data_IF_795157927181
#
_entry.id   IF_795157927181
#
_cell.length_a   1.000
_cell.length_b   1.000
_cell.length_c   1.000
_cell.angle_alpha   90.00
_cell.angle_beta   90.00
_cell.angle_gamma   90.00
#
_symmetry.space_group_name_H-M   'P 1'
#
loop_
_entity.id
_entity.type
_entity.pdbx_description
1 polymer ?
#
# COMPACT_ATOMS: atom_id res chain seq x y z
N UNK A 1 23.76 -5.92 21.30
CA UNK A 1 22.43 -5.51 22.69
C UNK A 1 21.74 -4.29 22.02
N UNK A 2 21.19 -4.04 20.87
CA UNK A 2 21.13 -2.74 20.71
C UNK A 2 19.70 -3.08 19.41
N UNK A 3 19.89 -4.61 19.48
CA UNK A 3 18.67 -5.06 18.09
C UNK A 3 17.56 -5.31 18.87
N UNK A 4 17.24 -5.47 20.16
CA UNK A 4 16.00 -6.16 20.84
C UNK A 4 15.15 -4.20 21.29
N UNK A 5 15.57 -3.23 21.08
CA UNK A 5 14.80 -1.93 21.02
C UNK A 5 13.86 -1.60 20.58
N UNK A 6 13.91 -2.34 19.30
CA UNK A 6 13.15 -1.78 18.15
C UNK A 6 12.66 -2.74 17.41
N UNK A 7 12.59 -3.81 17.98
CA UNK A 7 11.29 -5.01 18.07
C UNK A 7 10.05 -4.71 18.01
N UNK A 8 9.45 -3.77 17.73
CA UNK A 8 7.82 -3.57 18.08
C UNK A 8 7.12 -5.10 18.67
N UNK A 9 6.38 -4.80 19.55
CA UNK A 9 5.27 -6.39 20.36
C UNK A 9 4.48 -6.42 18.60
N UNK A 10 4.26 -7.76 18.20
CA UNK A 10 3.26 -8.22 16.84
C UNK A 10 1.98 -7.78 17.37
N UNK A 11 1.54 -7.11 18.67
CA UNK A 11 0.42 -6.42 18.68
C UNK A 11 0.05 -5.36 18.62
N UNK A 12 0.95 -4.17 18.08
CA UNK A 12 1.16 -3.70 17.66
C UNK A 12 0.88 -3.11 16.02
N UNK A 13 1.61 -4.04 15.34
CA UNK A 13 1.23 -4.09 13.78
C UNK A 13 -0.06 -3.62 13.54
N UNK A 14 -0.89 -4.65 13.83
CA UNK A 14 -2.83 -4.20 13.36
C UNK A 14 -2.89 -3.02 13.52
N UNK A 15 -3.13 -2.38 14.58
CA UNK A 15 -3.37 -1.22 15.17
C UNK A 15 -2.97 -0.49 14.24
N UNK A 16 -1.37 -0.28 14.10
CA UNK A 16 -0.78 1.15 13.42
C UNK A 16 -1.44 0.68 11.97
N UNK A 17 -1.42 -0.25 11.10
CA UNK A 17 -2.44 -0.57 9.94
C UNK A 17 -3.27 0.69 10.04
N UNK A 18 -4.47 -0.27 11.07
CA UNK A 18 -5.85 0.63 10.93
C UNK A 18 -5.76 1.75 11.04
N UNK A 19 -4.75 2.75 11.67
CA UNK A 19 -4.85 4.35 11.79
C UNK A 19 -5.26 4.59 10.76
N UNK A 20 -4.33 4.34 9.63
CA UNK A 20 -4.86 4.70 8.28
C UNK A 20 -5.98 5.01 7.48
N UNK A 21 -6.69 3.77 7.77
CA UNK A 21 -8.02 3.89 7.02
C UNK A 21 -9.13 4.83 8.18
N UNK A 22 -8.74 4.44 9.06
CA UNK A 22 -9.38 5.20 10.37
C UNK A 22 -9.32 6.91 10.01
N UNK A 23 -8.05 7.17 9.57
CA UNK A 23 -8.27 9.00 9.96
C UNK A 23 -8.20 9.37 7.87
N UNK A 24 -8.59 8.14 7.41
CA UNK A 24 -8.67 9.14 5.87
C UNK A 24 -10.59 8.67 6.07
N UNK A 25 -11.27 7.55 6.42
CA UNK A 25 -12.32 7.49 6.29
C UNK A 25 -13.20 8.75 7.36
N UNK A 26 -12.63 8.67 8.99
CA UNK A 26 -12.92 10.23 10.08
C UNK A 26 -13.11 11.12 9.21
N UNK A 27 -11.90 11.28 8.54
CA UNK A 27 -11.65 12.99 7.93
C UNK A 27 -12.55 13.17 6.48
N UNK A 28 -13.13 11.97 6.39
CA UNK A 28 -13.83 12.02 5.08
C UNK A 28 -15.19 12.41 5.45
N UNK A 29 -16.03 11.66 6.46
CA UNK A 29 -17.17 11.94 7.25
C UNK A 29 -17.37 13.37 8.10
N UNK A 30 -16.26 13.45 8.41
CA UNK A 30 -15.89 14.89 9.32
C UNK A 30 -16.28 16.18 8.81
N UNK A 31 -16.43 17.37 9.41
CA UNK A 31 -16.11 18.69 8.87
C UNK A 31 -14.54 19.06 8.77
N UNK A 32 -14.26 20.01 7.85
CA UNK A 32 -13.09 20.25 7.13
C UNK A 32 -12.38 20.54 8.23
N UNK A 33 -12.15 21.43 9.41
CA UNK A 33 -11.64 21.42 10.23
C UNK A 33 -10.95 19.97 11.28
N UNK A 34 -11.91 18.89 11.43
CA UNK A 34 -11.29 18.24 11.80
C UNK A 34 -10.08 17.22 11.12
N UNK A 35 -9.89 17.48 9.81
CA UNK A 35 -8.87 16.96 8.94
C UNK A 35 -7.63 16.87 9.79
N UNK A 36 -6.97 18.24 9.53
CA UNK A 36 -5.72 18.12 10.44
C UNK A 36 -5.74 18.16 11.19
N UNK A 37 -6.57 17.74 12.72
CA UNK A 37 -6.43 17.13 13.48
C UNK A 37 -6.28 15.52 13.67
N UNK A 38 -7.35 15.28 12.79
CA UNK A 38 -6.72 13.88 12.67
C UNK A 38 -5.56 13.06 12.00
N UNK A 39 -4.84 13.55 10.73
CA UNK A 39 -4.04 13.46 10.51
C UNK A 39 -2.61 13.65 11.01
N UNK A 40 -2.31 14.35 11.52
CA UNK A 40 -1.84 15.11 13.03
C UNK A 40 -1.18 13.88 13.61
N UNK A 41 -2.70 13.51 14.54
CA UNK A 41 -2.80 12.55 15.44
C UNK A 41 -2.13 11.40 14.77
N UNK A 42 -2.54 10.94 13.52
CA UNK A 42 -2.87 9.22 12.95
C UNK A 42 -0.87 9.63 12.76
N UNK A 43 -0.24 11.09 12.24
CA UNK A 43 1.05 11.15 12.32
C UNK A 43 1.85 10.57 13.23
N UNK A 44 1.35 11.35 14.78
CA UNK A 44 2.21 11.60 15.85
C UNK A 44 2.42 9.78 16.34
N UNK A 45 0.89 9.36 15.94
CA UNK A 45 0.98 7.72 16.59
C UNK A 45 2.07 6.85 15.68
N UNK A 46 1.71 7.04 14.42
CA UNK A 46 2.56 5.86 13.33
C UNK A 46 4.17 6.25 13.66
N UNK A 47 4.40 7.36 13.42
CA UNK A 47 5.72 7.83 13.69
C UNK A 47 6.63 7.37 15.03
N UNK A 48 5.91 7.37 16.24
CA UNK A 48 6.34 7.31 17.75
C UNK A 48 6.36 5.93 17.72
N UNK A 49 5.44 4.67 16.76
CA UNK A 49 5.73 3.73 17.32
C UNK A 49 6.92 3.16 16.03
N UNK A 50 6.87 4.30 14.95
CA UNK A 50 8.47 3.75 13.88
C UNK A 50 7.64 3.54 12.20
N UNK A 51 6.95 2.66 12.31
CA UNK A 51 6.20 2.29 10.79
C UNK A 51 6.12 3.28 10.16
N UNK A 52 6.79 2.94 9.00
CA UNK A 52 7.63 4.21 8.01
C UNK A 52 6.27 3.85 6.69
N UNK A 53 6.20 3.10 6.25
CA UNK A 53 5.60 2.88 5.14
C UNK A 53 3.57 2.77 5.55
N UNK A 54 3.28 2.76 6.88
CA UNK A 54 1.79 3.90 6.87
C UNK A 54 1.64 5.18 7.06
N UNK A 55 3.29 5.31 7.48
CA UNK A 55 3.11 7.06 8.06
C UNK A 55 2.93 7.48 6.40
N UNK A 56 3.79 7.04 5.56
CA UNK A 56 3.81 7.26 3.89
C UNK A 56 2.73 7.12 3.35
N UNK A 57 1.93 6.12 3.73
CA UNK A 57 0.32 5.80 3.42
C UNK A 57 -0.68 7.22 3.71
N UNK A 58 -0.55 7.21 5.05
CA UNK A 58 -1.31 8.41 5.25
C UNK A 58 -0.72 9.63 4.73
N UNK A 59 0.47 10.06 4.65
CA UNK A 59 0.39 11.26 4.14
C UNK A 59 -0.04 11.16 2.67
N UNK A 60 0.00 10.40 2.05
CA UNK A 60 -0.14 10.39 0.22
C UNK A 60 -1.58 10.33 0.51
N UNK A 61 -2.29 9.40 1.28
CA UNK A 61 -3.79 9.26 1.32
C UNK A 61 -5.01 10.99 1.59
N UNK A 62 -4.26 11.38 2.72
CA UNK A 62 -4.31 12.49 2.93
C UNK A 62 -4.53 13.20 1.64
N UNK A 63 -3.41 13.48 1.22
CA UNK A 63 -2.90 14.65 -0.08
C UNK A 63 -3.94 14.21 -0.81
N UNK A 64 -4.32 13.23 -1.68
CA UNK A 64 -5.99 12.56 -2.55
C UNK A 64 -6.61 12.84 -1.83
N UNK A 65 -7.02 12.34 -0.43
CA UNK A 65 -9.08 13.07 0.09
C UNK A 65 -8.67 14.30 0.01
N UNK A 66 -7.45 15.22 0.20
CA UNK A 66 -7.87 16.81 1.03
C UNK A 66 -7.70 17.56 -0.54
N UNK A 67 -7.18 17.28 -1.50
CA UNK A 67 -7.41 17.71 -2.71
C UNK A 67 -8.35 18.33 -3.15
N UNK A 68 -8.57 19.84 -3.31
CA UNK A 68 -9.57 20.33 -3.71
C UNK A 68 -11.00 20.54 -2.50
N UNK A 69 -10.85 19.66 -1.68
CA UNK A 69 -11.61 19.49 -0.34
C UNK A 69 -10.95 20.63 0.77
N UNK A 70 -9.54 21.08 0.80
CA UNK A 70 -8.99 21.18 2.11
C UNK A 70 -8.13 22.28 1.65
N UNK A 71 -7.66 21.90 0.76
CA UNK A 71 -6.41 22.51 -0.01
C UNK A 71 -6.34 22.62 -1.35
N UNK A 72 -5.59 23.48 -1.68
CA UNK A 72 -5.20 24.49 -3.25
C UNK A 72 -4.37 23.72 -3.85
N UNK A 73 -4.55 23.72 -5.49
CA UNK A 73 -2.98 22.91 -6.02
C UNK A 73 -1.85 22.90 -5.49
N UNK A 74 -1.56 24.09 -5.32
CA UNK A 74 -0.12 24.98 -5.18
C UNK A 74 0.25 24.33 -3.53
N UNK A 75 -0.64 24.42 -2.59
CA UNK A 75 -0.31 23.59 -1.31
C UNK A 75 -0.20 22.06 -1.56
N UNK A 76 -1.39 21.45 -2.44
CA UNK A 76 -0.51 19.72 -2.57
C UNK A 76 0.87 19.93 -3.44
N UNK A 77 1.22 20.82 -4.57
CA UNK A 77 2.06 20.35 -4.88
C UNK A 77 3.51 20.44 -4.19
N UNK A 78 3.46 21.83 -3.00
CA UNK A 78 4.49 22.03 -2.11
C UNK A 78 4.26 21.21 -0.53
N UNK A 79 3.02 20.61 -0.58
CA UNK A 79 3.03 19.14 0.27
C UNK A 79 3.58 18.02 -0.19
N UNK A 80 3.68 17.43 -1.46
CA UNK A 80 4.50 16.67 -2.38
C UNK A 80 5.57 16.74 -2.20
N UNK A 81 6.07 17.96 -2.27
CA UNK A 81 7.34 18.15 -2.61
C UNK A 81 8.00 17.94 -0.85
N UNK A 82 7.89 18.33 -0.08
CA UNK A 82 8.47 17.71 1.26
C UNK A 82 8.05 16.83 1.41
N UNK A 83 7.29 16.18 1.48
CA UNK A 83 6.85 14.39 1.45
C UNK A 83 8.60 13.53 0.38
N UNK A 84 8.83 14.10 -0.89
CA UNK A 84 9.71 13.86 -1.44
C UNK A 84 11.02 14.08 -0.41
N UNK A 85 11.45 15.51 -0.08
CA UNK A 85 12.38 15.47 0.94
C UNK A 85 12.64 15.10 1.98
N UNK A 86 11.20 14.95 2.48
CA UNK A 86 11.30 14.31 3.54
C UNK A 86 11.74 12.75 3.98
N UNK A 87 11.21 11.93 3.00
CA UNK A 87 11.81 10.76 2.58
C UNK A 87 13.01 10.68 2.51
N UNK A 88 13.30 11.30 1.82
CA UNK A 88 15.12 11.22 1.17
C UNK A 88 15.87 11.77 2.42
N UNK A 89 15.79 12.87 2.76
CA UNK A 89 16.94 13.23 4.04
C UNK A 89 16.59 12.14 5.27
N UNK A 90 15.06 12.22 5.57
CA UNK A 90 15.19 10.88 7.04
C UNK A 90 15.98 9.45 6.18
N UNK A 91 15.97 8.87 5.27
CA UNK A 91 16.56 7.76 4.60
C UNK A 91 17.86 7.97 4.72
N UNK A 92 18.34 9.12 4.51
CA UNK A 92 20.16 9.73 4.67
C UNK A 92 20.52 9.39 6.50
N UNK A 93 19.66 10.42 6.79
CA UNK A 93 20.27 10.74 8.15
C UNK A 93 20.31 9.33 8.54
N UNK A 94 19.22 8.37 8.59
CA UNK A 94 19.30 7.07 8.95
C UNK A 94 20.51 6.30 8.89
N UNK A 95 21.06 5.75 7.44
CA UNK A 95 22.40 5.37 7.13
C UNK A 95 23.71 6.13 7.40
N UNK A 96 23.92 7.43 7.60
CA UNK A 96 24.66 8.00 8.47
C UNK A 96 24.70 7.96 9.69
N UNK A 97 23.63 7.18 10.78
CA UNK A 97 23.57 6.71 12.04
C UNK A 97 24.06 5.39 11.83
N UNK A 98 23.89 4.65 11.26
CA UNK A 98 24.04 2.75 10.70
C UNK A 98 25.72 3.04 10.17
N UNK A 99 26.48 3.98 10.33
CA UNK A 99 27.89 4.17 9.64
C UNK A 99 28.10 4.24 7.87
N UNK A 100 26.79 3.68 7.30
CA UNK A 100 27.35 4.50 5.97
C UNK A 100 27.16 5.55 5.82
N UNK A 101 28.09 6.02 5.57
CA UNK A 101 28.88 7.96 5.31
C UNK A 101 29.10 8.14 4.02
N UNK A 102 29.58 7.40 3.14
CA UNK A 102 29.42 7.33 1.61
C UNK A 102 28.28 8.17 0.61
N UNK A 103 27.86 8.60 1.03
CA UNK A 103 26.40 8.37 -0.05
C UNK A 103 25.88 9.58 0.47
N UNK A 104 25.69 10.33 -1.00
CA UNK A 104 24.84 11.84 -0.41
C UNK A 104 23.51 10.88 -0.31
N UNK A 105 22.22 12.34 -0.46
CA UNK A 105 20.95 11.77 0.62
C UNK A 105 20.53 11.26 -1.28
N UNK A 106 20.45 12.24 -2.44
CA UNK A 106 20.26 11.40 -3.50
C UNK A 106 20.86 10.49 -4.19
N UNK A 107 21.75 10.42 -3.91
CA UNK A 107 22.47 8.77 -4.21
C UNK A 107 22.32 7.80 -3.72
N UNK A 108 21.68 7.70 -2.44
CA UNK A 108 21.40 6.81 -1.41
C UNK A 108 20.34 6.00 -2.19
N UNK A 109 18.90 7.47 -2.26
CA UNK A 109 17.99 7.16 -3.08
C UNK A 109 17.97 6.24 -4.19
N UNK A 110 18.60 6.69 -5.03
CA UNK A 110 19.24 5.48 -6.50
C UNK A 110 19.68 4.23 -5.78
N UNK A 111 20.60 4.62 -4.97
CA UNK A 111 21.13 3.09 -5.04
C UNK A 111 20.25 1.93 -4.27
N UNK A 112 19.15 2.50 -3.33
CA UNK A 112 18.10 1.59 -2.81
C UNK A 112 16.71 1.22 -4.19
N UNK A 113 16.83 2.38 -5.11
CA UNK A 113 16.19 2.01 -6.01
C UNK A 113 16.59 0.72 -6.97
N UNK A 114 17.59 1.02 -7.38
CA UNK A 114 18.84 -0.02 -7.78
C UNK A 114 19.00 -1.13 -7.38
N UNK A 115 18.92 -2.14 -5.95
CA UNK A 115 18.80 -2.76 -5.23
C UNK A 115 17.91 -3.47 -5.38
N UNK A 116 16.54 -2.87 -5.31
CA UNK A 116 14.91 -3.10 -5.41
C UNK A 116 15.06 -4.01 -6.82
N UNK A 117 15.36 -3.29 -8.08
CA UNK A 117 15.22 -3.48 -9.16
C UNK A 117 16.17 -4.67 -9.75
N UNK A 118 17.29 -4.74 -8.72
CA UNK A 118 18.80 -5.95 -9.11
C UNK A 118 17.83 -6.99 -8.25
N UNK A 119 16.89 -7.32 -7.24
CA UNK A 119 16.48 -8.07 -6.69
C UNK A 119 15.16 -8.60 -7.58
N UNK A 120 14.78 -7.49 -7.63
CA UNK A 120 13.94 -7.78 -9.18
C UNK A 120 14.02 -8.41 -10.16
N UNK A 121 15.49 -8.22 -11.15
CA UNK A 121 15.87 -8.90 -12.42
C UNK A 121 16.24 -10.11 -11.85
N UNK A 122 17.04 -10.74 -10.57
CA UNK A 122 17.10 -11.81 -9.95
C UNK A 122 15.73 -12.76 -9.91
N UNK A 123 14.71 -12.13 -9.32
CA UNK A 123 13.73 -13.07 -9.52
C UNK A 123 13.21 -13.64 -10.51
N UNK A 124 13.19 -12.57 -11.99
CA UNK A 124 12.76 -12.64 -13.34
C UNK A 124 13.81 -13.64 -13.84
N UNK A 125 14.93 -14.35 -13.57
CA UNK A 125 16.10 -14.80 -14.26
C UNK A 125 15.94 -16.06 -13.64
N UNK A 126 15.45 -16.38 -12.63
CA UNK A 126 15.05 -18.10 -11.58
C UNK A 126 14.11 -18.57 -11.64
N UNK A 127 12.37 -17.42 -12.06
CA UNK A 127 10.97 -17.95 -11.95
C UNK A 127 10.60 -17.22 -13.74
N UNK A 128 11.03 -16.93 -14.45
CA UNK A 128 10.54 -17.31 -15.49
C UNK A 128 10.58 -18.72 -16.52
N UNK A 129 9.36 -18.97 -16.97
CA UNK A 129 7.90 -18.25 -17.08
C UNK A 129 7.07 -18.56 -16.19
N UNK A 130 7.32 -19.84 -15.37
CA UNK A 130 6.13 -20.48 -14.48
C UNK A 130 5.81 -19.92 -13.36
N UNK A 131 6.91 -19.08 -12.91
CA UNK A 131 7.08 -19.11 -11.44
C UNK A 131 7.73 -20.19 -10.66
N UNK A 132 8.65 -20.08 -9.27
CA UNK A 132 9.45 -21.00 -8.51
C UNK A 132 8.46 -21.57 -7.28
N UNK A 133 8.14 -20.72 -6.45
CA UNK A 133 7.46 -21.32 -5.09
C UNK A 133 5.85 -21.32 -5.63
N UNK A 134 5.12 -21.27 -6.74
CA UNK A 134 3.53 -22.07 -6.79
C UNK A 134 3.08 -21.67 -5.91
N UNK A 135 2.45 -20.57 -5.14
CA UNK A 135 1.94 -20.21 -4.51
C UNK A 135 2.28 -20.37 -2.70
N UNK A 136 3.33 -20.84 -2.38
CA UNK A 136 4.06 -20.71 -0.99
C UNK A 136 4.14 -19.59 -0.42
N UNK A 137 5.05 -18.83 -1.47
CA UNK A 137 4.72 -17.40 -1.06
C UNK A 137 3.28 -16.39 -0.53
N UNK A 138 2.37 -16.70 -1.72
CA UNK A 138 1.39 -16.19 -1.52
C UNK A 138 0.63 -16.39 -0.18
N UNK A 139 0.57 -18.09 0.09
CA UNK A 139 0.39 -18.56 1.59
C UNK A 139 1.19 -18.07 2.97
N UNK A 140 2.73 -17.80 2.77
CA UNK A 140 3.00 -16.98 3.73
C UNK A 140 2.88 -15.70 3.98
N UNK A 141 1.59 -15.12 3.37
CA UNK A 141 1.36 -13.36 4.08
C UNK A 141 0.09 -13.96 4.68
N UNK A 142 -0.49 -15.09 5.15
CA UNK A 142 -1.22 -15.62 6.03
C UNK A 142 -0.50 -15.44 7.65
N UNK A 143 -1.11 -14.78 8.60
CA UNK A 143 -0.20 -14.70 9.80
C UNK A 143 -0.12 -16.09 10.53
N UNK A 144 0.73 -16.13 10.48
CA UNK A 144 1.12 -17.46 11.05
C UNK A 144 3.08 -17.97 11.51
N UNK A 145 3.26 -19.06 12.30
CA UNK A 145 4.91 -19.23 12.37
C UNK A 145 5.52 -19.09 11.38
N UNK A 146 5.15 -19.21 10.29
CA UNK A 146 5.76 -19.48 8.80
C UNK A 146 6.81 -18.47 8.88
N UNK A 147 7.66 -18.68 7.38
CA UNK A 147 8.95 -17.44 7.00
C UNK A 147 7.70 -16.40 6.43
N UNK A 148 8.13 -15.41 6.88
CA UNK A 148 7.16 -14.08 5.92
C UNK A 148 7.94 -13.95 4.57
N UNK A 149 6.89 -13.26 4.06
CA UNK A 149 7.06 -13.13 2.68
C UNK A 149 8.57 -12.62 2.08
N UNK A 150 8.66 -11.52 2.60
CA UNK A 150 9.58 -10.93 2.46
C UNK A 150 11.35 -11.28 2.81
N UNK A 151 11.11 -12.38 4.01
CA UNK A 151 12.00 -13.18 4.54
C UNK A 151 12.31 -14.29 3.44
N UNK A 152 11.05 -14.73 3.13
CA UNK A 152 11.09 -15.88 1.71
C UNK A 152 11.81 -14.98 0.26
N UNK A 153 11.60 -13.92 -0.19
CA UNK A 153 12.49 -13.39 -1.21
C UNK A 153 13.75 -13.26 -0.47
N UNK A 154 14.13 -13.28 0.44
CA UNK A 154 15.58 -12.75 0.88
C UNK A 154 16.24 -14.34 0.77
N UNK A 155 15.89 -14.74 1.22
CA UNK A 155 16.16 -16.48 1.41
C UNK A 155 16.40 -16.86 -0.28
N UNK A 156 15.51 -16.29 -1.30
CA UNK A 156 15.93 -17.04 -2.36
C UNK A 156 16.72 -15.90 -3.48
N UNK A 157 17.12 -15.08 -2.63
CA UNK A 157 18.12 -14.25 -3.07
C UNK A 157 19.01 -14.55 -3.17
N UNK A 158 19.42 -14.90 -1.82
CA UNK A 158 20.47 -15.45 -0.98
C UNK A 158 20.99 -14.07 -0.06
N UNK A 159 20.29 -13.96 0.24
CA UNK A 159 20.36 -12.77 1.57
C UNK A 159 21.01 -13.35 2.59
N UNK A 160 21.20 -13.02 3.68
CA UNK A 160 21.97 -13.34 5.03
C UNK A 160 20.25 -13.73 5.90
N UNK A 161 20.06 -14.36 6.34
CA UNK A 161 19.10 -14.98 7.01
C UNK A 161 19.11 -14.31 8.58
N UNK A 162 17.13 -14.55 7.82
CA UNK A 162 16.54 -13.56 8.82
C UNK A 162 16.05 -12.03 8.19
N UNK A 163 17.32 -11.82 7.41
CA UNK A 163 17.09 -10.26 6.76
C UNK A 163 15.52 -10.46 6.32
N UNK A 164 15.32 -9.12 6.19
CA UNK A 164 13.88 -8.50 4.60
C UNK A 164 14.51 -8.33 4.09
N UNK A 165 14.06 -8.43 2.52
CA UNK A 165 14.68 -7.85 1.70
C UNK A 165 13.46 -7.38 0.53
N UNK A 166 13.54 -6.23 0.59
CA UNK A 166 12.52 -5.74 -0.41
C UNK A 166 12.20 -6.11 -1.98
N UNK A 167 11.35 -6.50 -2.79
CA UNK A 167 11.18 -6.35 -4.15
C UNK A 167 10.04 -5.63 -4.48
N UNK A 168 9.85 -5.08 -6.48
CA UNK A 168 9.47 -4.42 -6.83
C UNK A 168 7.76 -4.82 -6.74
N UNK A 169 6.47 -4.16 -6.53
CA UNK A 169 5.52 -4.89 -6.66
C UNK A 169 5.21 -5.66 -7.25
N UNK A 170 6.13 -6.20 -8.42
CA UNK A 170 5.82 -7.19 -9.59
C UNK A 170 6.58 -8.57 -8.40
N UNK A 171 7.75 -8.55 -8.29
CA UNK A 171 8.65 -9.59 -7.68
C UNK A 171 7.86 -10.94 -6.74
N UNK A 172 6.96 -10.48 -5.65
CA UNK A 172 6.12 -11.67 -5.54
C UNK A 172 5.32 -12.28 -6.02
N UNK A 173 4.32 -11.64 -7.15
CA UNK A 173 3.89 -12.39 -8.13
C UNK A 173 4.72 -12.91 -9.31
N UNK A 174 5.69 -12.70 -9.78
CA UNK A 174 6.53 -13.44 -10.93
C UNK A 174 7.19 -14.48 -9.90
N UNK A 175 7.69 -14.73 -8.22
CA UNK A 175 8.27 -15.89 -8.06
C UNK A 175 7.15 -16.56 -7.80
N UNK A 176 6.19 -16.25 -7.17
CA UNK A 176 5.17 -17.95 -6.97
C UNK A 176 4.53 -18.41 -8.70
N UNK A 177 4.22 -17.38 -9.46
CA UNK A 177 3.09 -17.92 -10.25
C UNK A 177 4.01 -17.44 -11.81
N UNK A 178 5.06 -16.64 -12.01
CA UNK A 178 5.62 -15.71 -13.35
C UNK A 178 4.83 -15.17 -13.62
N UNK A 179 5.00 -14.97 -15.15
CA UNK A 179 4.72 -14.14 -16.34
C UNK A 179 2.77 -13.78 -16.06
N UNK A 180 2.15 -14.81 -15.60
CA UNK A 180 0.85 -15.29 -15.51
C UNK A 180 0.46 -14.36 -14.57
N UNK A 181 0.90 -14.84 -13.23
CA UNK A 181 1.04 -14.03 -11.78
C UNK A 181 0.70 -12.72 -12.31
N UNK A 182 2.05 -11.93 -12.43
CA UNK A 182 2.33 -10.45 -12.98
C UNK A 182 1.17 -9.87 -13.36
N UNK A 183 0.87 -10.65 -14.76
CA UNK A 183 -0.58 -10.22 -15.76
C UNK A 183 -2.05 -10.14 -14.52
N UNK A 184 -2.36 -11.40 -13.84
CA UNK A 184 -3.34 -11.47 -12.92
C UNK A 184 -3.49 -10.33 -12.04
N UNK A 185 -2.26 -10.05 -11.06
CA UNK A 185 -2.00 -9.40 -9.94
C UNK A 185 -2.31 -7.89 -10.82
N UNK A 186 -1.38 -7.36 -11.55
CA UNK A 186 -1.50 -6.06 -12.27
C UNK A 186 -3.42 -5.80 -12.43
N UNK A 187 -3.44 -6.99 -13.08
CA UNK A 187 -5.34 -6.70 -13.52
C UNK A 187 -6.09 -6.78 -12.15
N UNK A 188 -5.49 -7.02 -11.66
CA UNK A 188 -6.62 -7.55 -9.53
C UNK A 188 -6.41 -5.98 -9.64
N UNK A 189 -5.49 -5.51 -9.15
CA UNK A 189 -5.13 -3.77 -9.07
C UNK A 189 -5.56 -2.95 -9.28
N UNK A 190 -5.55 -2.90 -10.85
CA UNK A 190 -6.08 -1.81 -11.57
C UNK A 190 -7.45 -1.88 -11.30
N UNK A 191 -8.03 -3.08 -11.58
CA UNK A 191 -9.81 -3.38 -11.40
C UNK A 191 -10.15 -2.81 -9.99
N UNK A 192 -9.32 -3.52 -9.23
CA UNK A 192 -10.02 -2.41 -7.79
C UNK A 192 -9.34 -1.08 -7.37
N UNK A 193 -8.77 -0.36 -8.00
CA UNK A 193 -8.84 0.65 -8.40
C UNK A 193 -9.74 1.70 -9.06
N UNK A 194 -10.19 0.87 -10.52
CA UNK A 194 -11.65 1.30 -10.97
C UNK A 194 -12.59 1.69 -9.65
N UNK A 195 -12.91 0.45 -9.52
CA UNK A 195 -14.08 0.74 -8.76
C UNK A 195 -14.04 1.30 -7.39
N UNK A 196 -12.98 1.60 -7.02
CA UNK A 196 -12.63 2.92 -6.10
C UNK A 196 -13.04 4.19 -6.18
N UNK A 197 -12.87 3.86 -7.73
CA UNK A 197 -13.42 5.51 -8.13
C UNK A 197 -14.09 6.00 -7.59
N UNK A 198 -15.51 5.23 -7.56
CA UNK A 198 -16.75 5.29 -6.95
C UNK A 198 -16.89 6.10 -5.34
N UNK A 199 -15.70 5.57 -4.88
CA UNK A 199 -15.86 6.48 -3.45
C UNK A 199 -14.34 6.69 -3.16
N UNK A 200 -14.23 8.30 -2.98
CA UNK A 200 -13.11 8.98 -2.39
C UNK A 200 -12.18 8.54 -1.38
N UNK A 201 -12.92 8.41 -0.29
CA UNK A 201 -11.99 7.63 0.93
C UNK A 201 -11.08 6.30 0.42
N UNK A 202 -12.20 5.39 -0.11
CA UNK A 202 -11.51 4.02 -0.40
C UNK A 202 -10.56 4.17 -1.63
N UNK A 203 -10.30 5.04 -2.75
CA UNK A 203 -9.42 5.50 -3.52
C UNK A 203 -8.60 6.12 -2.96
N UNK A 204 -8.40 7.27 -1.95
CA UNK A 204 -7.43 7.64 -1.17
C UNK A 204 -6.26 6.16 -0.46
N UNK A 205 -7.45 5.46 0.01
CA UNK A 205 -6.63 4.55 0.99
C UNK A 205 -5.75 3.72 -0.05
N UNK A 206 -6.44 3.33 -1.05
CA UNK A 206 -5.50 2.41 -2.15
C UNK A 206 -4.60 2.85 -2.53
N UNK A 207 -4.96 4.01 -3.12
CA UNK A 207 -3.29 4.97 -3.39
C UNK A 207 -2.08 5.14 -2.85
N UNK A 208 -3.00 5.17 -1.58
CA UNK A 208 -1.70 5.87 -0.07
C UNK A 208 -0.95 4.69 -0.01
N UNK A 209 -1.46 3.24 -0.49
CA UNK A 209 -0.78 2.29 0.09
C UNK A 209 -0.30 1.59 -1.69
N UNK A 210 -0.76 1.89 -2.83
CA UNK A 210 -0.06 1.27 -3.99
C UNK A 210 1.40 2.15 -4.27
N UNK A 211 1.16 3.24 -3.75
CA UNK A 211 2.32 4.27 -4.37
C UNK A 211 3.47 3.80 -3.28
N UNK A 212 3.78 3.50 -2.28
CA UNK A 212 4.87 3.00 -1.48
C UNK A 212 4.77 1.67 -1.98
N UNK A 213 4.03 0.82 -2.34
CA UNK A 213 4.19 -0.60 -2.55
C UNK A 213 4.80 -0.67 -3.80
N UNK A 214 5.08 0.17 -4.79
CA UNK A 214 5.72 -0.19 -6.22
C UNK A 214 7.53 -0.14 -5.64
N UNK A 215 8.01 0.19 -4.80
CA UNK A 215 9.34 -0.23 -4.23
C UNK A 215 9.27 -1.22 -2.67
N UNK A 216 7.90 -1.34 -1.91
CA UNK A 216 9.00 -2.08 -1.06
C UNK A 216 7.87 -3.40 -1.32
N UNK A 217 6.96 -3.49 -2.28
CA UNK A 217 5.69 -4.73 -2.78
C UNK A 217 4.42 -5.20 -1.66
N UNK A 218 3.63 -5.19 -2.44
CA UNK A 218 2.25 -5.52 -1.66
C UNK A 218 2.39 -6.81 -0.80
N UNK A 219 2.90 -6.96 0.19
CA UNK A 219 2.84 -8.40 0.89
C UNK A 219 2.55 -8.76 2.03
N UNK A 220 2.13 -7.25 2.76
CA UNK A 220 1.17 -7.58 4.15
C UNK A 220 -0.13 -7.45 3.81
N UNK A 221 -0.97 -8.86 4.39
CA UNK A 221 -1.80 -9.13 4.62
C UNK A 221 -3.11 -8.50 4.81
N UNK A 222 -3.08 -7.33 5.61
CA UNK A 222 -4.14 -6.15 5.61
C UNK A 222 -4.49 -5.35 4.64
N UNK A 223 -2.91 -5.11 3.71
CA UNK A 223 -3.03 -4.02 2.52
C UNK A 223 -3.51 -4.81 1.50
N UNK A 224 -3.97 -6.22 1.26
CA UNK A 224 -4.33 -7.20 0.39
C UNK A 224 -5.47 -7.18 0.61
N UNK A 225 -6.05 -7.23 2.25
CA UNK A 225 -7.56 -7.56 2.55
C UNK A 225 -8.04 -5.91 1.74
N UNK A 226 -7.19 -4.24 2.25
CA UNK A 226 -8.07 -3.76 1.87
C UNK A 226 -8.25 -3.67 -0.32
N UNK A 227 -7.41 -4.41 -0.66
CA UNK A 227 -7.21 -3.98 -2.42
C UNK A 227 -8.39 -4.92 -2.87
N UNK A 228 -8.72 -6.37 -1.95
CA UNK A 228 -10.09 -7.15 -1.95
C UNK A 228 -11.33 -6.66 -2.06
N UNK A 229 -11.39 -5.44 -0.55
CA UNK A 229 -12.99 -5.01 -0.59
C UNK A 229 -13.25 -4.23 -1.32
N UNK A 230 -13.25 -3.31 -2.21
CA UNK A 230 -13.67 -2.88 -3.97
C UNK A 230 -14.43 -4.08 -4.16
N UNK A 231 -13.44 -5.05 -4.59
CA UNK A 231 -14.37 -6.47 -5.57
C UNK A 231 -15.39 -7.13 -5.13
N UNK A 232 -15.16 -7.50 -3.56
CA UNK A 232 -16.64 -8.03 -2.47
C UNK A 232 -17.58 -6.77 -2.97
N UNK A 233 -17.44 -5.55 -2.82
CA UNK A 233 -18.63 -4.93 -2.96
C UNK A 233 -18.95 -4.89 -4.36
N UNK A 234 -18.43 -4.75 -5.34
CA UNK A 234 -18.62 -5.00 -6.65
C UNK A 234 -19.56 -6.07 -7.22
N UNK A 235 -19.20 -7.25 -6.43
CA UNK A 235 -20.01 -8.29 -6.37
C UNK A 235 -21.17 -8.40 -5.95
N UNK A 236 -21.16 -8.05 -4.74
CA UNK A 236 -22.28 -7.76 -3.56
C UNK A 236 -23.86 -6.85 -4.95
N UNK A 237 -23.25 -5.57 -5.33
CA UNK A 237 -23.80 -5.11 -5.92
C UNK A 237 -24.61 -5.66 -7.14
N UNK A 238 -24.06 -6.28 -8.02
CA UNK A 238 -24.23 -7.43 -9.12
C UNK A 238 -25.55 -8.04 -8.91
N UNK A 239 -25.20 -8.80 -7.65
CA UNK A 239 -26.40 -9.92 -7.09
C UNK A 239 -27.96 -9.41 -6.71
N UNK A 240 -27.37 -8.31 -5.64
CA UNK A 240 -28.11 -7.27 -5.36
C UNK A 240 -29.59 -6.94 -6.76
N UNK A 241 -28.76 -6.53 -7.80
CA UNK A 241 -29.33 -6.02 -8.73
C UNK A 241 -30.51 -7.02 -9.62
N UNK A 242 -30.03 -8.66 -9.50
CA UNK A 242 -30.64 -9.51 -10.14
C UNK A 242 -31.88 -10.18 -9.21
N UNK A 243 -31.96 -9.63 -7.82
CA UNK A 243 -32.77 -10.33 -6.85
C UNK A 243 -33.83 -8.81 -7.04
N UNK A 244 -34.54 -8.02 -7.32
CA UNK A 244 -35.17 -6.41 -7.08
C UNK A 244 -36.44 -7.25 -8.59
N UNK A 245 -37.35 -8.00 -8.47
CA UNK A 245 -38.15 -8.15 -9.29
C UNK A 245 -38.58 -6.69 -10.07
N UNK A 246 -38.28 -6.89 -11.58
CA UNK A 246 -38.64 -5.78 -12.17
C UNK A 246 -39.64 -5.28 -12.57
N UNK A 247 -40.57 -4.15 -11.60
CA UNK A 247 -41.55 -3.83 -11.44
C UNK A 247 -42.08 -2.95 -12.79
N UNK A 248 -42.45 -3.63 -13.76
CA UNK A 248 -43.16 -3.09 -15.46
C UNK A 248 -43.86 -2.41 -15.19
N UNK A 249 -44.42 -1.33 -14.09
CA UNK A 249 -45.73 -0.66 -13.75
C UNK A 249 -45.41 1.02 -14.77
N UNK A 250 -45.71 0.34 -16.48
CA UNK A 250 -45.67 1.85 -17.36
C UNK A 250 -47.08 2.21 -16.53
N UNK A 251 -46.62 3.36 -16.35
CA UNK A 251 -47.75 4.49 -15.73
C UNK A 251 -47.79 5.59 -17.10
N UNK A 252 -48.35 5.19 -18.10
CA UNK A 252 -48.98 6.37 -18.48
C UNK A 252 -49.35 7.57 -18.22
N UNK A 253 -47.86 8.73 -18.75
CA UNK A 253 -47.98 9.88 -18.61
C UNK A 253 -49.32 10.40 -19.17
N UNK A 254 -50.74 10.92 -19.56
CA UNK A 254 -51.69 11.00 -19.91
C UNK A 254 -51.54 12.91 -20.00
N UNK A 255 -50.98 13.56 -20.84
CA UNK A 255 -51.42 14.51 -21.02
C UNK A 255 -52.72 14.92 -21.68
N UNK A 256 -53.80 15.57 -20.62
CA UNK A 256 -54.74 16.02 -21.39
C UNK A 256 -55.39 17.02 -20.38
N UNK A 257 -56.08 18.39 -20.89
CA UNK A 257 -56.97 19.47 -20.18
C UNK A 257 -56.01 20.35 -19.04
#
# INVERSE_FOLDING_TARGET
MLGKIFGLPPELVIPAFLVVPGAIFLSYSARKEYFYALFILGFVFLFGIGYRTPVVALIIGGLVLGYKRVFSTTVAILSSLALISYVVLYGWFKAVMVGWRGFSPLSLALERMKFTSHVFDYIVSISYPWGLTRGDLLLSIFPGPGIGPRTMISNVFGGRPEATITSTIFGPPMLDFGVLGVVVFSFLIGFSLSISLKCKPLYALLLGYLLPGIETGIVDFLIITYFLLPLLIAFSLEKTSYSLPRNNNHVSFNRNS
#
